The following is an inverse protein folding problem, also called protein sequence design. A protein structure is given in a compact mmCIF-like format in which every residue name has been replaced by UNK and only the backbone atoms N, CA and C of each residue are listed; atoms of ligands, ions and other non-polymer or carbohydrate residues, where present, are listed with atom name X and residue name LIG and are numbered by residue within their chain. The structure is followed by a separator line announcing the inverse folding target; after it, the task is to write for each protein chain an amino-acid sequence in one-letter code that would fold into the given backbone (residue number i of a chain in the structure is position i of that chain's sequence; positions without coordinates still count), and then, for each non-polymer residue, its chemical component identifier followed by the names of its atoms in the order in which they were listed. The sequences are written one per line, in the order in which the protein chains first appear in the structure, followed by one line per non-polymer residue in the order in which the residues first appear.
data_IF_703586432047
#
_entry.id   IF_703586432047
#
_cell.length_a   1.000
_cell.length_b   1.000
_cell.length_c   1.000
_cell.angle_alpha   90.00
_cell.angle_beta   90.00
_cell.angle_gamma   90.00
#
_symmetry.space_group_name_H-M   'P 1'
#
loop_
_entity.id
_entity.type
_entity.pdbx_description
1 polymer ?
#
# COMPACT_ATOMS: atom_id res chain seq x y z
N UNK A 1 6.59 -26.11 24.10
CA UNK A 1 6.01 -26.53 22.44
C UNK A 1 7.16 -25.28 21.95
N UNK A 2 8.00 -25.60 21.35
CA UNK A 2 9.01 -24.60 20.33
C UNK A 2 7.65 -23.74 19.38
N UNK A 3 8.91 -22.41 19.66
CA UNK A 3 8.52 -21.83 18.19
C UNK A 3 8.44 -22.14 16.41
N UNK A 4 7.43 -22.07 15.67
CA UNK A 4 7.25 -22.48 14.50
C UNK A 4 6.44 -21.94 13.78
N UNK A 5 6.19 -22.15 12.00
CA UNK A 5 4.99 -21.32 11.82
C UNK A 5 3.94 -22.94 11.94
N UNK A 6 3.67 -23.67 12.82
CA UNK A 6 2.52 -24.52 12.98
C UNK A 6 2.24 -23.68 14.85
N UNK A 7 3.38 -23.19 15.42
CA UNK A 7 2.92 -22.55 16.32
C UNK A 7 2.77 -21.10 17.12
N UNK A 8 2.80 -20.48 16.10
CA UNK A 8 3.07 -19.40 15.92
C UNK A 8 1.82 -18.54 15.93
N UNK A 9 1.64 -17.76 17.10
CA UNK A 9 0.11 -17.32 17.79
C UNK A 9 -0.56 -16.25 16.39
N UNK A 10 0.67 -15.52 16.15
CA UNK A 10 0.09 -14.64 14.56
C UNK A 10 0.03 -15.13 13.89
N UNK A 11 -1.23 -15.46 12.50
CA UNK A 11 -0.94 -16.21 11.27
C UNK A 11 0.37 -15.23 9.88
N UNK A 12 0.34 -13.79 10.78
CA UNK A 12 1.54 -13.41 9.71
C UNK A 12 2.63 -14.14 9.51
N UNK A 13 3.04 -14.88 11.05
CA UNK A 13 4.67 -15.27 10.77
C UNK A 13 4.35 -17.07 10.95
N UNK A 14 3.26 -17.24 11.25
CA UNK A 14 2.53 -18.99 11.04
C UNK A 14 1.90 -19.16 9.33
N UNK A 15 0.93 -19.20 9.59
CA UNK A 15 -0.08 -19.75 8.02
C UNK A 15 0.39 -18.93 6.93
N UNK A 16 0.91 -17.77 7.07
CA UNK A 16 1.34 -17.07 5.65
C UNK A 16 2.65 -16.47 6.13
N UNK A 17 3.61 -17.42 6.95
CA UNK A 17 4.62 -16.74 7.35
C UNK A 17 5.34 -16.52 5.63
N UNK A 18 5.50 -17.75 4.64
CA UNK A 18 6.42 -17.51 3.23
C UNK A 18 5.84 -16.34 2.56
N UNK A 19 4.66 -15.73 2.39
CA UNK A 19 4.36 -14.76 1.85
C UNK A 19 4.60 -13.48 1.96
N UNK A 20 4.68 -13.69 3.72
CA UNK A 20 5.43 -11.96 4.13
C UNK A 20 6.97 -12.30 4.31
N UNK A 21 7.42 -13.18 3.57
CA UNK A 21 9.43 -13.56 4.23
C UNK A 21 10.04 -11.99 3.28
N UNK A 22 9.83 -11.22 2.54
CA UNK A 22 10.20 -10.22 1.98
C UNK A 22 10.32 -9.04 2.66
N UNK A 23 9.70 -9.38 4.26
CA UNK A 23 9.53 -8.09 5.15
C UNK A 23 10.31 -8.84 6.28
N UNK A 24 11.18 -10.09 6.43
CA UNK A 24 11.47 -10.55 7.73
C UNK A 24 12.60 -9.69 7.56
N UNK A 25 13.54 -9.61 6.80
CA UNK A 25 14.71 -8.84 6.77
C UNK A 25 14.64 -7.55 6.98
N UNK A 26 13.33 -6.81 6.79
CA UNK A 26 13.22 -5.39 6.90
C UNK A 26 12.83 -5.07 8.51
N UNK A 27 11.48 -6.22 8.88
CA UNK A 27 10.44 -5.43 9.83
C UNK A 27 10.57 -6.78 10.98
N UNK A 28 10.96 -7.51 11.56
CA UNK A 28 11.66 -8.46 11.88
C UNK A 28 12.81 -7.85 13.11
N UNK A 29 13.16 -8.53 14.32
CA UNK A 29 13.55 -8.08 15.45
C UNK A 29 14.93 -7.93 15.04
N UNK A 30 15.42 -9.03 14.05
CA UNK A 30 16.90 -8.87 13.15
C UNK A 30 17.09 -8.09 12.45
N UNK A 31 16.04 -7.22 11.50
CA UNK A 31 16.06 -6.31 10.77
C UNK A 31 16.05 -4.88 12.27
N UNK A 32 15.25 -4.94 12.28
CA UNK A 32 16.09 -3.94 13.24
C UNK A 32 16.82 -3.80 13.75
N UNK A 33 17.66 -4.27 14.17
CA UNK A 33 18.92 -4.80 14.22
C UNK A 33 19.97 -4.19 13.98
N UNK A 34 19.59 -4.77 12.29
CA UNK A 34 20.54 -4.83 11.53
C UNK A 34 20.53 -2.85 10.88
N UNK A 35 19.46 -2.47 10.97
CA UNK A 35 19.00 -1.15 10.75
C UNK A 35 19.79 0.03 11.54
N UNK A 36 19.95 -0.26 13.12
CA UNK A 36 20.79 -0.25 14.07
C UNK A 36 22.07 -0.06 13.98
N UNK A 37 22.92 -1.18 13.77
CA UNK A 37 24.03 -1.22 13.45
C UNK A 37 24.79 -0.50 12.33
N UNK A 38 23.82 -0.40 11.26
CA UNK A 38 23.62 0.62 9.84
C UNK A 38 23.95 2.26 10.66
N UNK A 39 22.57 2.50 11.04
CA UNK A 39 22.84 4.09 11.34
C UNK A 39 23.84 4.19 12.27
N UNK A 40 24.70 3.41 13.95
CA UNK A 40 25.62 3.43 14.42
C UNK A 40 27.03 3.65 13.52
N UNK A 41 27.26 2.81 12.84
CA UNK A 41 28.05 2.57 12.01
C UNK A 41 28.35 3.95 10.96
N UNK A 42 27.23 4.56 10.08
CA UNK A 42 27.46 5.60 9.16
C UNK A 42 27.57 6.72 10.27
N UNK A 43 27.12 6.77 11.54
CA UNK A 43 27.53 7.53 12.47
C UNK A 43 28.91 7.95 12.67
N UNK A 44 29.89 7.13 13.35
CA UNK A 44 31.13 7.13 12.81
C UNK A 44 31.80 7.52 12.22
N UNK A 45 31.37 6.80 11.35
CA UNK A 45 32.60 7.15 9.73
C UNK A 45 32.05 8.74 9.36
N UNK A 46 30.88 9.26 9.81
CA UNK A 46 30.82 10.78 9.96
C UNK A 46 31.45 11.38 10.49
N UNK A 47 31.16 11.37 11.68
CA UNK A 47 32.22 11.96 13.06
C UNK A 47 34.00 11.45 12.12
N UNK A 48 34.39 10.59 11.30
CA UNK A 48 35.52 10.63 11.61
C UNK A 48 35.80 11.61 10.28
N UNK A 49 34.40 11.56 9.11
CA UNK A 49 34.47 12.78 8.05
C UNK A 49 34.64 14.13 8.44
N UNK A 50 34.96 14.57 9.46
CA UNK A 50 34.52 15.65 10.09
C UNK A 50 35.98 16.84 10.96
N UNK A 51 36.50 17.11 10.18
CA UNK A 51 37.93 17.87 10.32
C UNK A 51 37.90 18.39 11.76
N UNK A 52 36.97 19.00 12.34
CA UNK A 52 36.67 19.42 13.13
C UNK A 52 36.87 18.72 14.83
N UNK A 53 36.34 17.44 14.24
CA UNK A 53 36.53 16.47 15.93
C UNK A 53 37.50 15.97 15.55
N UNK A 54 38.49 16.16 15.71
CA UNK A 54 39.94 16.22 15.71
C UNK A 54 40.38 14.76 16.29
N UNK A 55 39.80 14.63 17.54
CA UNK A 55 39.76 13.05 18.38
C UNK A 55 39.59 11.86 17.40
N UNK A 56 38.75 11.98 16.45
CA UNK A 56 38.64 10.86 15.39
C UNK A 56 39.01 11.23 14.14
N UNK A 57 40.65 10.75 13.84
CA UNK A 57 40.96 10.98 12.97
C UNK A 57 40.23 10.35 11.49
N UNK A 58 40.23 10.62 10.07
CA UNK A 58 39.52 10.43 8.96
C UNK A 58 40.13 8.96 8.90
N UNK A 59 39.23 8.13 8.61
CA UNK A 59 39.85 6.74 8.55
C UNK A 59 40.36 6.50 6.95
N UNK A 60 41.30 5.89 6.96
CA UNK A 60 41.61 4.97 5.58
C UNK A 60 40.88 4.31 4.73
N UNK A 61 40.88 3.63 3.69
CA UNK A 61 40.18 3.35 2.93
C UNK A 61 39.87 1.53 3.61
N UNK A 62 40.70 0.69 4.49
CA UNK A 62 40.84 -0.75 5.01
C UNK A 62 39.57 -0.19 6.28
N UNK A 63 39.79 0.57 6.90
CA UNK A 63 38.87 1.09 8.39
C UNK A 63 37.88 1.25 7.82
N UNK A 64 37.38 2.12 6.63
CA UNK A 64 36.30 1.97 6.03
C UNK A 64 35.32 0.86 5.22
N UNK A 65 36.40 -0.25 5.23
CA UNK A 65 35.51 -1.28 4.42
C UNK A 65 35.51 -1.98 5.55
N UNK A 66 36.12 -2.10 6.40
CA UNK A 66 35.78 -2.65 7.57
C UNK A 66 34.55 -2.81 8.31
N UNK A 67 34.16 -1.59 8.31
CA UNK A 67 33.13 -1.01 8.61
C UNK A 67 32.05 -1.08 8.21
N UNK A 68 32.04 -0.85 6.48
CA UNK A 68 31.29 -1.36 5.57
C UNK A 68 30.92 -2.87 5.66
N UNK A 69 32.05 -3.76 5.92
CA UNK A 69 31.82 -5.26 5.76
C UNK A 69 30.73 -5.52 6.74
N UNK A 70 30.87 -4.50 8.32
CA UNK A 70 30.18 -4.97 9.81
C UNK A 70 28.60 -5.22 9.08
N UNK A 71 28.24 -3.78 8.21
CA UNK A 71 26.59 -3.97 7.89
C UNK A 71 26.32 -4.61 6.73
N UNK A 72 26.82 -4.92 5.75
CA UNK A 72 26.93 -5.79 4.67
C UNK A 72 27.04 -6.94 5.24
N UNK A 73 27.40 -7.59 5.79
CA UNK A 73 27.46 -8.97 6.10
C UNK A 73 27.04 -9.34 7.53
N UNK A 74 26.37 -8.58 7.75
CA UNK A 74 25.35 -9.02 9.21
C UNK A 74 24.22 -9.72 9.02
N UNK A 75 24.63 -10.66 9.86
CA UNK A 75 23.91 -12.08 10.02
C UNK A 75 23.03 -12.50 11.62
N UNK A 76 22.03 -13.66 10.94
CA UNK A 76 21.33 -13.92 12.58
C UNK A 76 22.24 -13.96 13.86
N UNK A 77 23.58 -14.30 13.32
CA UNK A 77 24.42 -14.92 14.51
C UNK A 77 24.89 -13.53 15.54
N UNK A 78 25.35 -12.33 14.77
CA UNK A 78 25.56 -11.10 15.01
C UNK A 78 24.25 -10.41 16.52
N UNK A 79 23.00 -10.91 15.30
CA UNK A 79 21.85 -10.63 16.02
C UNK A 79 21.60 -11.28 17.75
N UNK A 80 21.78 -12.54 17.05
CA UNK A 80 21.92 -13.04 18.68
C UNK A 80 22.73 -13.00 19.44
N UNK A 81 24.12 -12.27 18.94
CA UNK A 81 24.89 -11.65 19.90
C UNK A 81 24.72 -10.72 20.69
N UNK A 82 24.04 -9.47 19.69
CA UNK A 82 23.21 -8.80 20.56
C UNK A 82 22.06 -8.65 21.61
N UNK A 83 21.68 -10.04 21.32
CA UNK A 83 20.81 -10.26 22.31
C UNK A 83 20.94 -11.06 23.44
N UNK A 84 22.21 -11.71 23.25
CA UNK A 84 22.89 -12.08 24.87
C UNK A 84 23.23 -10.74 25.55
N UNK A 85 23.93 -9.97 24.68
CA UNK A 85 24.31 -8.76 25.59
C UNK A 85 23.13 -7.84 26.01
N UNK A 86 22.31 -7.54 25.26
CA UNK A 86 21.08 -7.12 25.79
C UNK A 86 20.25 -8.14 27.26
N UNK A 87 20.23 -8.98 26.95
CA UNK A 87 20.24 -10.08 28.59
C UNK A 87 20.55 -9.67 29.48
N UNK A 88 21.93 -8.95 29.72
CA UNK A 88 22.81 -8.31 30.67
C UNK A 88 22.62 -7.08 31.09
N UNK A 89 22.15 -6.61 30.13
CA UNK A 89 22.13 -4.79 30.15
C UNK A 89 20.84 -4.31 30.44
N UNK A 90 19.59 -5.12 29.76
CA UNK A 90 18.70 -5.30 29.84
C UNK A 90 18.27 -3.73 28.90
N UNK A 91 19.03 -2.90 28.23
CA UNK A 91 19.21 -2.11 26.99
C UNK A 91 19.41 -2.10 25.76
N UNK A 92 18.57 -2.56 25.01
CA UNK A 92 18.67 -2.72 23.42
C UNK A 92 19.71 -2.06 22.63
N UNK A 93 19.68 -0.51 22.61
CA UNK A 93 20.55 0.15 21.77
C UNK A 93 22.24 0.05 22.35
N UNK A 94 21.95 0.20 24.01
CA UNK A 94 23.11 -0.13 24.33
C UNK A 94 24.30 -1.20 23.63
N UNK A 95 23.05 -2.56 23.58
CA UNK A 95 23.67 -3.93 23.43
C UNK A 95 24.19 -3.41 21.89
N UNK A 96 23.44 -3.09 20.93
CA UNK A 96 24.28 -2.79 20.37
C UNK A 96 26.01 -1.74 19.68
N UNK A 97 25.51 -0.87 20.55
CA UNK A 97 27.07 -0.06 20.67
C UNK A 97 27.88 -1.01 21.34
N UNK A 98 27.89 -2.20 22.61
CA UNK A 98 28.88 -2.83 22.96
C UNK A 98 29.35 -4.14 22.10
N UNK A 99 28.25 -4.63 20.92
CA UNK A 99 28.22 -5.63 20.05
C UNK A 99 29.28 -4.58 18.75
N UNK A 100 29.20 -3.53 18.75
CA UNK A 100 30.10 -2.50 18.04
C UNK A 100 31.53 -2.29 18.54
N UNK A 101 31.46 -2.06 19.54
CA UNK A 101 32.51 -1.87 20.76
C UNK A 101 33.72 -3.44 20.21
N UNK A 102 33.18 -4.45 20.51
CA UNK A 102 33.48 -5.97 20.29
C UNK A 102 33.94 -6.01 18.88
N UNK A 103 33.35 -5.85 17.93
CA UNK A 103 33.79 -6.10 16.32
C UNK A 103 35.13 -4.97 15.70
N UNK A 104 34.94 -3.70 16.58
CA UNK A 104 36.87 -3.16 16.30
C UNK A 104 37.44 -3.01 17.20
N UNK A 105 37.44 -3.89 18.10
CA UNK A 105 38.33 -3.96 19.43
C UNK A 105 39.59 -4.77 18.52
N UNK A 106 40.17 -5.63 17.84
CA UNK A 106 40.94 -5.82 17.06
C UNK A 106 41.51 -5.05 15.80
N UNK A 107 41.00 -3.88 15.62
CA UNK A 107 40.97 -2.67 14.62
C UNK A 107 42.19 -1.94 15.20
N UNK A 108 43.74 -1.75 15.53
CA UNK A 108 44.11 -0.28 16.50
C UNK A 108 42.97 1.38 16.06
N UNK A 109 43.14 1.38 15.22
CA UNK A 109 42.92 2.55 14.26
C UNK A 109 41.28 2.37 14.84
N UNK A 110 40.17 1.63 14.42
CA UNK A 110 39.07 1.83 15.07
C UNK A 110 38.82 1.53 16.59
N UNK A 111 39.60 0.84 17.39
CA UNK A 111 39.69 0.63 18.70
C UNK A 111 39.77 2.05 19.67
N UNK A 112 40.86 2.53 18.70
CA UNK A 112 41.58 4.15 19.68
C UNK A 112 40.26 4.77 19.53
N UNK A 113 39.05 4.54 18.75
CA UNK A 113 37.94 5.73 18.82
C UNK A 113 36.78 5.06 18.70
N UNK A 114 36.89 3.78 19.81
CA UNK A 114 35.41 3.17 20.16
C UNK A 114 34.43 3.88 21.13
N UNK A 115 34.59 4.80 21.72
CA UNK A 115 33.93 5.75 22.74
C UNK A 115 33.64 6.52 21.92
N UNK A 116 33.88 6.78 20.84
CA UNK A 116 32.65 7.71 19.73
C UNK A 116 31.52 7.05 19.07
N UNK A 117 31.24 5.94 18.90
CA UNK A 117 30.33 5.09 18.72
C UNK A 117 29.33 5.36 20.01
N UNK A 118 27.87 5.71 19.20
CA UNK A 118 26.87 6.25 20.16
C UNK A 118 27.39 7.83 20.60
N UNK A 119 28.80 8.61 19.87
CA UNK A 119 28.83 9.74 20.23
C UNK A 119 27.69 10.41 20.30
N UNK A 120 27.49 11.45 21.42
CA UNK A 120 26.40 12.40 21.61
C UNK A 120 24.94 11.79 21.48
N UNK A 121 25.00 10.71 21.16
CA UNK A 121 23.60 10.16 20.71
C UNK A 121 22.61 10.14 21.78
N UNK A 122 21.38 10.17 21.99
CA UNK A 122 20.09 9.38 22.33
C UNK A 122 19.88 8.01 22.05
N UNK A 123 18.97 7.26 22.32
CA UNK A 123 18.61 5.58 21.91
C UNK A 123 17.67 6.27 19.90
N UNK A 124 17.04 7.39 20.43
CA UNK A 124 16.32 7.93 20.02
C UNK A 124 16.73 8.50 18.57
N UNK A 125 17.93 8.71 18.68
CA UNK A 125 18.43 9.17 17.21
C UNK A 125 19.24 7.63 16.48
N UNK A 126 19.07 6.38 16.76
CA UNK A 126 19.50 5.19 16.30
C UNK A 126 18.15 5.02 15.86
N UNK A 127 17.31 4.41 16.93
CA UNK A 127 15.71 4.07 16.83
C UNK A 127 15.05 4.61 15.58
N UNK A 128 14.97 6.06 15.14
CA UNK A 128 13.94 6.55 14.58
C UNK A 128 14.75 6.41 12.90
N UNK A 129 15.93 6.67 13.34
CA UNK A 129 16.44 6.61 11.99
C UNK A 129 16.72 4.77 11.41
N UNK A 130 16.40 4.21 12.16
CA UNK A 130 16.17 2.44 11.67
C UNK A 130 15.07 2.71 11.42
N UNK A 131 14.11 2.74 11.95
CA UNK A 131 12.67 2.98 11.89
C UNK A 131 12.61 3.94 10.34
N UNK A 132 12.98 4.87 9.73
CA UNK A 132 12.51 5.46 8.59
C UNK A 132 13.32 4.50 7.62
N UNK A 133 14.79 4.17 7.55
CA UNK A 133 15.50 3.19 6.72
C UNK A 133 14.29 1.93 6.93
N UNK A 134 13.94 1.39 7.42
CA UNK A 134 12.56 0.21 7.51
C UNK A 134 11.54 0.50 6.68
N UNK A 135 10.74 1.78 6.85
CA UNK A 135 9.77 2.13 6.21
C UNK A 135 10.17 2.23 4.82
N UNK A 136 11.06 2.69 4.47
CA UNK A 136 11.74 3.51 3.34
C UNK A 136 12.16 2.32 2.15
N UNK A 137 12.91 1.26 3.21
CA UNK A 137 12.79 -0.07 2.25
C UNK A 137 12.19 -0.84 1.55
N UNK A 138 10.77 -0.97 3.16
CA UNK A 138 10.05 -1.61 2.70
C UNK A 138 8.93 -0.84 1.63
N UNK A 139 8.46 0.59 1.29
CA UNK A 139 8.10 1.23 0.51
C UNK A 139 8.74 0.70 -0.53
N UNK A 140 10.02 0.81 -1.56
CA UNK A 140 10.71 0.90 -2.50
C UNK A 140 10.77 -0.68 -3.07
N UNK A 141 11.03 -1.39 -2.08
CA UNK A 141 11.33 -2.74 -2.44
C UNK A 141 10.04 -3.61 -2.33
N UNK A 142 9.15 -3.31 -0.89
CA UNK A 142 7.65 -4.24 -1.29
C UNK A 142 6.71 -3.65 -1.74
N UNK A 143 6.54 -2.31 -1.39
CA UNK A 143 4.73 -1.85 -1.52
C UNK A 143 4.61 -1.58 -2.61
N UNK A 144 5.21 -0.28 -3.05
CA UNK A 144 5.94 0.27 -4.21
C UNK A 144 5.42 -1.14 -5.88
N UNK A 145 6.37 -1.85 -5.63
CA UNK A 145 6.62 -3.18 -6.92
C UNK A 145 4.74 -3.75 -6.39
N UNK A 146 4.55 -4.20 -5.54
CA UNK A 146 3.35 -5.01 -5.74
C UNK A 146 2.22 -4.00 -5.91
N UNK A 147 2.35 -2.21 -5.14
CA UNK A 147 1.15 -2.22 -5.90
C UNK A 147 0.93 -1.39 -7.64
N UNK A 148 2.29 -1.36 -7.94
CA UNK A 148 2.33 -1.35 -9.77
C UNK A 148 1.57 -2.81 -10.09
N UNK A 149 2.14 -3.79 -9.98
CA UNK A 149 1.92 -5.09 -10.44
C UNK A 149 -0.30 -5.07 -10.02
N UNK A 150 -0.47 -4.76 -9.10
CA UNK A 150 -1.72 -4.89 -9.28
C UNK A 150 -2.59 -3.69 -9.92
N UNK A 151 -1.99 -2.47 -10.30
CA UNK A 151 -2.32 -1.29 -11.17
C UNK A 151 -3.00 -2.12 -12.56
N UNK A 152 -0.80 -2.86 -12.74
CA UNK A 152 -1.06 -3.24 -14.06
C UNK A 152 -2.15 -4.52 -14.56
N UNK A 153 -2.16 -5.44 -13.32
CA UNK A 153 -3.11 -6.33 -13.65
C UNK A 153 -4.97 -6.28 -13.69
N UNK A 154 -5.06 -4.30 -12.54
CA UNK A 154 -6.56 -4.22 -13.21
C UNK A 154 -6.67 -3.61 -14.59
N UNK A 155 -4.97 -2.62 -14.97
CA UNK A 155 -5.45 -1.64 -16.55
C UNK A 155 -5.55 -3.28 -17.22
N UNK A 156 -4.82 -4.56 -17.44
CA UNK A 156 -4.64 -5.03 -18.19
C UNK A 156 -6.30 -5.97 -18.66
N UNK A 157 -6.84 -6.02 -17.11
CA UNK A 157 -8.68 -6.04 -17.43
C UNK A 157 -9.35 -5.10 -18.24
N UNK A 158 -9.05 -4.14 -17.61
CA UNK A 158 -9.60 -2.62 -18.50
C UNK A 158 -9.77 -2.98 -19.93
N UNK A 159 -8.42 -3.16 -20.32
CA UNK A 159 -7.89 -3.36 -21.74
C UNK A 159 -8.68 -4.41 -22.32
N UNK A 160 -8.80 -5.58 -21.77
CA UNK A 160 -9.31 -6.95 -22.13
C UNK A 160 -10.55 -6.75 -22.18
N UNK A 161 -11.41 -5.88 -21.34
CA UNK A 161 -13.30 -6.37 -21.56
C UNK A 161 -13.45 -4.70 -22.00
N UNK A 162 -12.31 -4.08 -22.68
CA UNK A 162 -13.03 -2.53 -23.19
C UNK A 162 -14.24 -2.23 -23.63
N UNK A 163 -14.85 -3.37 -24.03
CA UNK A 163 -15.73 -3.29 -25.54
C UNK A 163 -17.03 -4.15 -24.82
N UNK A 164 -16.47 -4.75 -23.38
CA UNK A 164 -18.06 -5.61 -23.24
C UNK A 164 -18.77 -4.89 -22.53
N UNK A 165 -20.27 -5.01 -22.89
CA UNK A 165 -20.69 -3.92 -22.29
C UNK A 165 -21.30 -5.03 -21.00
N UNK A 166 -21.96 -3.93 -20.05
CA UNK A 166 -22.23 -4.29 -18.73
C UNK A 166 -23.37 -3.40 -18.59
N UNK A 167 -24.68 -4.00 -17.98
CA UNK A 167 -25.50 -3.41 -17.47
C UNK A 167 -25.04 -2.88 -15.97
N UNK A 168 -25.06 -1.16 -15.46
CA UNK A 168 -25.08 -1.25 -14.50
C UNK A 168 -25.87 -0.66 -13.42
N UNK A 169 -25.61 -0.91 -12.35
CA UNK A 169 -26.48 -1.03 -11.06
C UNK A 169 -26.23 0.00 -9.98
N UNK A 170 -27.29 0.78 -9.97
CA UNK A 170 -27.16 1.80 -9.32
C UNK A 170 -28.22 1.75 -8.18
N UNK A 171 -28.51 1.85 -6.81
CA UNK A 171 -28.91 1.44 -5.42
C UNK A 171 -29.43 -0.34 -5.55
N UNK A 172 -28.37 -0.92 -6.43
CA UNK A 172 -28.36 -2.38 -6.91
C UNK A 172 -29.56 -2.94 -7.95
N UNK A 173 -30.32 -1.87 -8.73
CA UNK A 173 -31.13 -1.84 -9.73
C UNK A 173 -30.61 -1.57 -11.08
N UNK A 174 -30.75 -2.52 -12.09
CA UNK A 174 -30.60 -1.74 -13.47
C UNK A 174 -30.68 -0.57 -14.09
N UNK A 175 -29.85 -0.24 -14.44
CA UNK A 175 -29.47 1.62 -14.69
C UNK A 175 -28.78 1.53 -16.11
N UNK A 176 -28.24 2.71 -16.48
CA UNK A 176 -27.11 2.76 -17.73
C UNK A 176 -26.27 2.51 -18.10
N UNK A 177 -26.04 1.84 -19.19
CA UNK A 177 -25.11 0.52 -19.45
C UNK A 177 -23.50 1.56 -19.21
N UNK A 178 -23.03 0.52 -19.61
CA UNK A 178 -21.35 1.08 -19.36
C UNK A 178 -20.53 -0.19 -20.53
N UNK A 179 -19.06 -0.59 -20.42
CA UNK A 179 -18.65 -1.05 -20.22
C UNK A 179 -17.71 -1.69 -18.93
N UNK A 180 -17.39 -3.40 -18.91
CA UNK A 180 -16.53 -3.93 -17.92
C UNK A 180 -15.50 -3.74 -17.63
N UNK A 181 -14.86 -2.67 -18.92
CA UNK A 181 -13.50 -2.25 -19.10
C UNK A 181 -13.54 -1.18 -18.12
N UNK A 182 -13.94 -0.37 -18.87
CA UNK A 182 -14.50 1.15 -17.86
C UNK A 182 -14.62 0.88 -16.42
N UNK A 183 -15.20 -0.08 -15.96
CA UNK A 183 -15.50 -0.32 -14.47
C UNK A 183 -13.71 -0.37 -13.63
N UNK A 184 -13.26 -1.42 -14.73
CA UNK A 184 -11.99 -1.72 -14.38
C UNK A 184 -11.02 -0.68 -14.36
N UNK A 185 -10.81 0.33 -15.60
CA UNK A 185 -10.36 1.47 -15.55
C UNK A 185 -10.82 2.73 -14.45
N UNK A 186 -11.53 3.02 -14.09
CA UNK A 186 -11.87 4.07 -12.59
C UNK A 186 -11.66 3.06 -11.73
N UNK A 187 -11.13 2.01 -11.48
CA UNK A 187 -10.34 1.62 -10.17
C UNK A 187 -8.69 1.55 -10.14
N UNK A 188 -8.27 1.60 -11.55
CA UNK A 188 -7.28 1.18 -12.02
C UNK A 188 -6.43 2.66 -11.54
N UNK A 189 -7.40 4.08 -11.97
CA UNK A 189 -7.24 5.42 -11.73
C UNK A 189 -7.07 5.92 -10.57
N UNK A 190 -8.26 5.65 -9.94
CA UNK A 190 -7.87 5.64 -8.53
C UNK A 190 -6.76 5.03 -7.65
N UNK A 191 -6.42 3.66 -7.91
CA UNK A 191 -5.24 3.31 -7.57
C UNK A 191 -3.88 3.85 -7.81
N UNK A 192 -3.56 4.10 -9.08
CA UNK A 192 -2.76 5.14 -10.11
C UNK A 192 -2.33 6.50 -8.93
N UNK A 193 -3.40 7.08 -8.92
CA UNK A 193 -3.27 8.37 -7.55
C UNK A 193 -2.99 7.94 -6.40
N UNK A 194 -2.98 6.73 -5.97
CA UNK A 194 -2.62 6.49 -4.48
C UNK A 194 -1.30 6.13 -4.80
N UNK A 195 -0.91 5.78 -5.52
CA UNK A 195 0.65 5.44 -6.06
C UNK A 195 1.56 6.82 -6.08
N UNK A 196 0.97 7.60 -6.51
CA UNK A 196 1.57 8.82 -6.44
C UNK A 196 1.69 9.60 -5.22
N UNK A 197 0.48 9.13 -4.69
CA UNK A 197 0.91 9.81 -3.19
C UNK A 197 2.06 9.33 -2.63
N UNK A 198 1.91 8.23 -2.22
CA UNK A 198 2.86 7.26 -1.46
C UNK A 198 4.23 7.64 -1.98
N UNK A 199 4.66 7.67 -3.11
CA UNK A 199 5.98 8.17 -3.81
C UNK A 199 6.36 9.25 -3.13
N UNK A 200 5.58 10.83 -3.07
CA UNK A 200 5.79 11.47 -2.38
C UNK A 200 5.81 12.01 -1.19
N UNK A 201 5.54 10.49 -0.28
CA UNK A 201 5.41 10.83 1.39
C UNK A 201 7.30 10.81 1.53
N UNK A 202 7.25 12.18 2.43
CA UNK A 202 8.57 12.38 2.99
C UNK A 202 8.87 11.72 4.27
N UNK A 203 10.09 10.57 4.07
CA UNK A 203 10.69 9.64 5.28
C UNK A 203 11.24 10.71 6.22
N UNK A 204 10.64 10.54 7.14
CA UNK A 204 12.00 11.84 7.85
C UNK A 204 13.00 10.90 9.30
N UNK A 205 13.37 11.31 9.69
CA UNK A 205 14.76 11.20 10.35
C UNK A 205 15.45 12.68 11.39
N UNK A 206 15.92 11.81 12.30
CA UNK A 206 16.63 13.20 13.20
C UNK A 206 18.19 12.42 13.31
N UNK A 207 18.96 13.39 14.02
CA UNK A 207 20.08 13.29 14.70
C UNK A 207 20.20 14.22 15.35
N UNK A 208 19.99 14.58 16.90
CA UNK A 208 20.12 15.69 17.64
C UNK A 208 19.70 16.23 19.01
N UNK A 209 20.10 14.39 19.21
CA UNK A 209 21.02 14.46 20.96
C UNK A 209 19.02 14.19 21.62
N UNK A 210 19.40 14.68 23.42
CA UNK A 210 18.31 13.36 24.23
C UNK A 210 16.72 14.24 24.11
N UNK A 211 16.80 15.75 23.70
CA UNK A 211 15.88 16.59 23.76
C UNK A 211 15.47 17.48 22.30
N UNK A 212 16.48 16.73 20.99
CA UNK A 212 16.43 17.40 20.01
C UNK A 212 17.32 18.98 19.92
N UNK A 213 17.96 19.03 20.74
CA UNK A 213 18.53 20.54 20.52
C UNK A 213 20.54 20.81 20.75
N UNK A 214 20.75 19.19 20.26
CA UNK A 214 22.45 19.73 20.36
C UNK A 214 23.03 19.44 21.95
N UNK A 215 22.40 19.83 23.02
CA UNK A 215 23.21 19.53 23.92
C UNK A 215 24.50 19.45 23.99
N UNK A 216 24.64 17.49 24.38
CA UNK A 216 25.91 17.17 24.44
C UNK A 216 26.77 17.58 23.01
N UNK A 217 26.03 17.74 21.93
CA UNK A 217 27.37 18.13 20.89
C UNK A 217 27.74 19.05 20.90
N UNK A 218 27.26 20.20 21.20
CA UNK A 218 27.32 21.45 21.09
C UNK A 218 28.67 21.94 22.77
N UNK A 219 27.99 21.12 23.32
CA UNK A 219 29.23 21.01 24.79
C UNK A 219 30.55 20.19 24.91
N UNK A 220 30.59 19.62 23.58
CA UNK A 220 31.49 18.67 23.42
C UNK A 220 32.91 19.79 22.34
N UNK A 221 32.06 19.90 21.39
CA UNK A 221 32.12 20.50 20.23
C UNK A 221 31.46 21.65 19.90
N UNK A 222 32.18 22.98 20.23
CA UNK A 222 31.00 24.00 20.10
C UNK A 222 31.11 24.99 18.93
N UNK A 223 32.46 24.94 17.98
CA UNK A 223 32.87 25.15 16.52
C UNK A 223 31.96 23.96 15.98
N UNK A 224 31.27 22.70 15.94
CA UNK A 224 31.20 22.12 14.61
C UNK A 224 29.19 22.66 14.40
N UNK A 225 29.50 23.04 13.10
CA UNK A 225 28.06 23.28 12.87
C UNK A 225 27.29 21.97 12.94
N UNK A 226 26.71 21.36 13.82
CA UNK A 226 25.85 20.53 14.21
C UNK A 226 23.98 20.20 13.34
N UNK A 227 23.78 21.25 13.13
CA UNK A 227 22.78 21.69 12.27
C UNK A 227 23.06 20.76 10.76
N UNK A 228 23.66 21.29 10.12
CA UNK A 228 24.26 21.34 8.65
C UNK A 228 25.01 19.58 8.64
N UNK A 229 25.28 18.60 9.61
CA UNK A 229 26.14 17.75 9.91
C UNK A 229 25.26 16.84 10.23
N UNK A 230 24.27 17.19 10.61
CA UNK A 230 23.20 16.20 11.18
C UNK A 230 22.27 16.14 10.00
N UNK A 231 21.98 17.33 8.96
CA UNK A 231 21.41 17.33 7.79
C UNK A 231 21.88 16.74 6.63
N UNK A 232 22.85 16.61 6.67
CA UNK A 232 23.65 16.10 5.87
C UNK A 232 23.98 14.63 6.36
N UNK A 233 24.05 14.32 7.06
CA UNK A 233 23.95 12.43 7.85
C UNK A 233 22.79 11.97 7.29
N UNK A 234 21.74 12.88 7.64
CA UNK A 234 19.68 11.83 7.91
C UNK A 234 20.18 11.75 6.10
N UNK A 235 20.48 12.61 5.36
CA UNK A 235 20.01 12.68 3.58
C UNK A 235 21.04 12.04 3.40
N UNK A 236 22.05 11.58 4.03
CA UNK A 236 23.21 10.60 3.44
C UNK A 236 22.42 9.24 3.54
N UNK A 237 21.64 8.65 4.03
CA UNK A 237 21.14 7.60 4.56
C UNK A 237 19.97 7.80 3.81
N UNK A 238 19.34 8.58 2.83
CA UNK A 238 18.39 8.34 1.77
C UNK A 238 17.04 8.47 2.61
N UNK A 239 16.99 9.04 3.34
CA UNK A 239 15.66 9.94 3.98
C UNK A 239 15.72 11.22 3.88
N UNK A 240 14.84 12.28 4.20
CA UNK A 240 14.10 13.23 4.35
C UNK A 240 14.99 13.92 6.03
N UNK A 241 15.92 14.91 6.38
CA UNK A 241 15.66 15.11 7.89
C UNK A 241 14.84 16.25 8.32
N UNK A 242 14.56 16.26 9.11
CA UNK A 242 13.54 16.83 10.05
C UNK A 242 14.21 17.58 11.36
N UNK A 243 14.25 18.73 11.00
CA UNK A 243 14.71 20.06 11.71
C UNK A 243 14.02 20.21 12.92
N UNK A 244 13.10 19.98 13.39
CA UNK A 244 12.29 20.53 14.65
C UNK A 244 11.44 18.86 15.19
N UNK A 245 12.60 18.75 16.22
CA UNK A 245 12.00 17.62 17.04
C UNK A 245 11.94 17.38 18.46
N UNK A 246 11.73 16.46 19.36
CA UNK A 246 12.08 16.42 20.66
C UNK A 246 12.86 15.54 20.53
N UNK A 247 12.93 14.61 21.92
CA UNK A 247 13.72 13.00 22.14
C UNK A 247 13.43 12.42 20.73
N UNK A 248 12.27 12.21 20.45
CA UNK A 248 11.84 11.26 18.85
C UNK A 248 11.57 12.13 17.87
N UNK A 249 11.87 11.69 17.31
CA UNK A 249 11.36 12.24 15.27
C UNK A 249 9.49 12.31 15.73
N UNK A 250 9.02 12.90 15.85
CA UNK A 250 7.34 13.48 15.96
C UNK A 250 6.27 12.35 15.18
N UNK A 251 7.20 11.38 13.99
CA UNK A 251 6.03 10.48 13.46
C UNK A 251 4.89 10.59 12.67
N UNK A 252 4.63 12.01 12.64
CA UNK A 252 3.53 12.35 11.07
C UNK A 252 3.96 11.65 10.24
N UNK A 253 5.26 11.90 9.45
CA UNK A 253 4.95 10.67 8.39
C UNK A 253 4.83 9.36 8.19
N UNK A 254 4.94 8.70 9.41
CA UNK A 254 4.10 7.58 9.38
C UNK A 254 3.18 7.36 9.30
N UNK A 255 2.28 8.34 9.96
CA UNK A 255 0.87 8.72 10.25
C UNK A 255 0.61 8.83 8.52
N UNK A 256 1.02 9.70 7.53
CA UNK A 256 0.66 9.99 5.89
C UNK A 256 0.99 8.95 5.10
N UNK A 257 1.97 8.09 5.93
CA UNK A 257 2.25 7.02 4.97
C UNK A 257 1.39 6.17 5.16
N UNK A 258 0.84 5.31 6.53
CA UNK A 258 -0.54 4.73 6.44
C UNK A 258 -1.72 4.89 6.53
N UNK A 259 -1.71 6.23 6.35
CA UNK A 259 -3.10 6.80 5.95
C UNK A 259 -3.32 6.66 4.46
N UNK A 260 -2.12 6.55 3.58
CA UNK A 260 -1.90 6.75 1.85
C UNK A 260 -2.05 4.85 2.14
N UNK A 261 -1.36 4.34 2.44
CA UNK A 261 -1.79 2.88 2.48
C UNK A 261 -3.00 2.61 2.62
N UNK A 262 -3.65 2.78 3.81
CA UNK A 262 -4.92 2.59 3.80
C UNK A 262 -6.02 2.80 3.02
N UNK A 263 -5.71 3.91 2.45
CA UNK A 263 -6.69 4.45 0.72
C UNK A 263 -6.42 4.08 -0.02
N UNK A 264 -5.07 3.09 -0.31
CA UNK A 264 -5.35 2.19 -1.64
C UNK A 264 -5.88 0.84 -1.10
N UNK A 265 -5.59 0.04 -0.06
CA UNK A 265 -6.40 -0.68 0.73
C UNK A 265 -7.98 -0.77 1.14
N UNK A 266 -8.11 0.22 0.67
CA UNK A 266 -9.86 1.10 1.07
C UNK A 266 -10.24 0.48 -0.85
N UNK A 267 -9.05 1.27 -1.50
CA UNK A 267 -9.74 0.76 -3.11
C UNK A 267 -9.73 -0.41 -3.32
N UNK A 268 -9.09 -1.08 -3.21
CA UNK A 268 -8.90 -2.40 -2.98
C UNK A 268 -10.11 -3.81 -2.33
N UNK A 269 -10.68 -3.18 -1.64
CA UNK A 269 -11.38 -3.41 -0.69
C UNK A 269 -13.33 -3.39 -1.57
N UNK A 270 -12.99 -2.27 -2.20
CA UNK A 270 -14.10 -1.89 -2.92
C UNK A 270 -14.31 -2.79 -4.10
N UNK A 271 -12.97 -3.09 -4.96
CA UNK A 271 -12.73 -3.63 -6.16
C UNK A 271 -12.62 -5.08 -5.44
N UNK A 272 -12.38 -5.93 -4.84
CA UNK A 272 -12.95 -7.14 -4.29
C UNK A 272 -14.00 -7.55 -4.11
N UNK A 273 -14.54 -6.60 -3.37
CA UNK A 273 -16.13 -6.56 -3.08
C UNK A 273 -17.18 -6.48 -4.60
N UNK A 274 -16.47 -5.90 -5.23
CA UNK A 274 -17.83 -5.61 -6.91
C UNK A 274 -17.23 -6.93 -7.68
N UNK A 275 -16.25 -7.12 -7.58
CA UNK A 275 -15.69 -8.89 -8.23
C UNK A 275 -16.40 -9.82 -7.84
N UNK A 276 -16.30 -9.81 -6.40
CA UNK A 276 -17.37 -10.86 -5.75
C UNK A 276 -18.62 -10.95 -6.44
N UNK A 277 -19.60 -9.47 -6.55
CA UNK A 277 -20.55 -9.13 -7.08
C UNK A 277 -21.16 -9.89 -7.95
N UNK A 278 -20.29 -9.65 -9.38
CA UNK A 278 -20.14 -9.65 -10.32
C UNK A 278 -19.78 -11.24 -10.50
N UNK A 279 -19.41 -12.20 -9.82
CA UNK A 279 -18.88 -13.58 -9.76
C UNK A 279 -20.23 -14.15 -9.31
N UNK A 280 -21.35 -13.34 -8.15
CA UNK A 280 -22.40 -14.00 -7.70
C UNK A 280 -23.68 -13.44 -8.79
N UNK A 281 -23.25 -12.29 -9.73
CA UNK A 281 -24.47 -12.51 -10.74
C UNK A 281 -23.90 -13.09 -11.85
N UNK A 282 -23.02 -14.04 -11.80
CA UNK A 282 -22.24 -14.97 -13.28
C UNK A 282 -22.12 -13.81 -14.12
N UNK A 283 -21.77 -12.77 -14.18
CA UNK A 283 -21.19 -12.25 -14.74
C UNK A 283 -19.35 -12.51 -14.78
N UNK A 284 -18.59 -12.67 -13.90
CA UNK A 284 -17.65 -13.52 -14.25
C UNK A 284 -17.73 -15.24 -13.60
N UNK A 285 -16.28 -16.21 -14.31
CA UNK A 285 -16.79 -17.14 -13.73
C UNK A 285 -15.26 -17.34 -13.05
N UNK A 286 -14.89 -18.06 -12.45
CA UNK A 286 -13.45 -18.57 -11.69
C UNK A 286 -12.98 -19.76 -12.44
N UNK A 287 -11.39 -19.64 -13.38
CA UNK A 287 -11.36 -20.80 -13.93
C UNK A 287 -11.17 -21.58 -12.22
N UNK A 288 -11.20 -23.13 -13.20
CA UNK A 288 -10.90 -24.38 -12.09
C UNK A 288 -9.41 -25.04 -12.17
N UNK A 289 -8.76 -24.51 -10.81
CA UNK A 289 -7.03 -25.37 -11.01
C UNK A 289 -7.00 -26.93 -11.24
N UNK A 290 -6.46 -27.67 -11.43
CA UNK A 290 -6.83 -28.75 -11.51
C UNK A 290 -6.13 -29.56 -10.15
N UNK A 291 -6.53 -29.94 -9.37
CA UNK A 291 -6.22 -30.28 -8.05
C UNK A 291 -6.66 -29.25 -6.90
N UNK A 292 -7.22 -28.33 -7.09
CA UNK A 292 -8.00 -27.50 -6.05
C UNK A 292 -9.74 -27.87 -5.87
N UNK A 293 -9.73 -28.01 -4.74
CA UNK A 293 -10.95 -28.34 -4.15
C UNK A 293 -12.04 -26.64 -3.84
N UNK A 294 -12.45 -26.23 -4.61
CA UNK A 294 -13.77 -25.07 -4.33
C UNK A 294 -14.23 -25.04 -2.77
N UNK A 295 -15.01 -26.29 -3.31
CA UNK A 295 -15.80 -26.60 -1.74
C UNK A 295 -16.05 -28.12 -1.43
N UNK A 296 -16.20 -28.14 0.07
CA UNK A 296 -15.96 -29.62 0.39
C UNK A 296 -17.26 -29.95 0.68
N UNK A 297 -18.40 -29.22 0.17
CA UNK A 297 -19.90 -30.09 -0.01
C UNK A 297 -20.54 -30.28 -0.62
N UNK A 298 -20.28 -29.05 -2.25
CA UNK A 298 -20.71 -28.73 -3.31
C UNK A 298 -19.50 -28.74 -4.20
N UNK A 299 -19.42 -29.62 -4.89
CA UNK A 299 -17.82 -30.02 -5.95
C UNK A 299 -18.07 -29.26 -7.09
N UNK A 300 -19.60 -28.97 -7.47
CA UNK A 300 -19.94 -27.41 -8.70
C UNK A 300 -19.35 -26.30 -7.97
N UNK A 301 -19.43 -26.08 -6.99
CA UNK A 301 -19.28 -24.59 -6.37
C UNK A 301 -17.82 -24.02 -6.52
N UNK A 302 -17.33 -23.16 -7.15
CA UNK A 302 -16.20 -22.63 -6.95
C UNK A 302 -16.34 -21.42 -6.36
N UNK A 303 -15.95 -21.05 -4.96
CA UNK A 303 -16.05 -20.00 -4.34
C UNK A 303 -14.82 -19.15 -4.50
N UNK A 304 -14.93 -17.42 -4.39
CA UNK A 304 -13.92 -16.71 -5.09
C UNK A 304 -13.08 -16.30 -3.47
N UNK A 305 -12.52 -17.34 -3.32
CA UNK A 305 -12.06 -16.85 -1.97
C UNK A 305 -10.35 -16.59 -1.48
N UNK A 306 -10.25 -15.89 -2.91
CA UNK A 306 -8.68 -15.34 -2.82
C UNK A 306 -9.13 -13.78 -2.93
N UNK A 307 -10.00 -13.26 -2.83
CA UNK A 307 -10.74 -11.64 -3.16
C UNK A 307 -11.43 -11.99 -1.76
N UNK A 308 -12.16 -12.91 -1.03
CA UNK A 308 -12.09 -12.70 0.77
C UNK A 308 -11.38 -12.96 1.33
N UNK A 309 -10.19 -13.51 1.06
CA UNK A 309 -9.01 -13.22 1.39
C UNK A 309 -8.61 -11.98 1.60
N UNK A 310 -8.30 -11.53 0.85
CA UNK A 310 -7.98 -10.01 0.34
C UNK A 310 -8.69 -9.00 0.93
N UNK A 311 -9.81 -9.44 1.16
CA UNK A 311 -11.09 -8.09 1.91
C UNK A 311 -10.48 -8.47 3.14
N UNK A 312 -10.55 -9.59 4.16
CA UNK A 312 -10.09 -9.73 5.63
C UNK A 312 -9.38 -9.55 5.66
N UNK A 313 -7.73 -9.11 5.07
CA UNK A 313 -6.40 -8.89 5.56
C UNK A 313 -6.81 -7.81 5.34
N UNK A 314 -7.14 -7.17 4.53
CA UNK A 314 -7.03 -6.00 3.57
C UNK A 314 -7.57 -4.69 5.19
N UNK A 315 -8.40 -5.16 5.87
CA UNK A 315 -9.51 -4.81 7.51
C UNK A 315 -8.67 -4.49 7.85
N UNK A 316 -8.11 -5.51 8.39
CA UNK A 316 -6.58 -6.17 9.38
C UNK A 316 -5.71 -5.15 9.46
N UNK A 317 -4.89 -5.11 7.84
CA UNK A 317 -4.32 -4.08 7.80
C UNK A 317 -4.73 -2.14 8.62
N UNK A 318 -5.81 -2.41 7.69
CA UNK A 318 -6.30 -0.69 7.90
C UNK A 318 -6.19 -0.68 9.41
N UNK A 319 -6.68 -1.57 10.24
CA UNK A 319 -7.04 -0.96 11.94
C UNK A 319 -5.32 -1.16 12.41
N UNK A 320 -4.62 -1.25 11.94
CA UNK A 320 -3.12 -1.49 12.91
C UNK A 320 -2.93 -0.76 12.52
N UNK A 321 -2.78 -0.14 11.07
CA UNK A 321 -2.30 0.97 10.57
C UNK A 321 -2.91 2.32 10.69
N UNK A 322 -4.56 2.62 10.83
CA UNK A 322 -4.97 3.41 11.49
C UNK A 322 -4.65 3.86 12.75
N UNK A 323 -4.12 2.76 13.79
CA UNK A 323 -3.91 2.87 14.89
C UNK A 323 -2.56 3.61 15.16
N UNK A 324 -1.72 2.91 14.35
CA UNK A 324 -0.52 3.35 14.45
C UNK A 324 0.04 5.22 14.11
N UNK A 325 -1.02 5.52 12.64
CA UNK A 325 -1.71 7.07 12.25
C UNK A 325 -2.16 7.44 13.71
N UNK A 326 -2.73 7.56 14.07
CA UNK A 326 -3.18 8.06 14.95
C UNK A 326 -2.81 8.33 16.44
N UNK A 327 -1.93 6.66 17.23
CA UNK A 327 -1.15 6.77 18.18
C UNK A 327 0.47 7.19 18.22
N UNK A 328 1.01 7.14 17.43
CA UNK A 328 2.13 8.17 16.89
C UNK A 328 2.54 9.24 17.72
N UNK A 329 1.76 9.93 16.29
CA UNK A 329 2.22 11.38 16.71
C UNK A 329 1.71 12.24 17.84
N UNK A 330 1.16 10.91 19.00
CA UNK A 330 0.76 11.56 20.44
C UNK A 330 2.36 11.09 20.94
N UNK A 331 2.71 11.82 21.40
CA UNK A 331 3.81 11.18 22.86
C UNK A 331 3.33 12.54 23.88
N UNK A 332 3.75 12.18 25.53
CA UNK A 332 3.73 12.96 26.59
C UNK A 332 4.93 13.64 26.42
N UNK A 333 5.03 15.04 26.58
CA UNK A 333 5.82 16.16 26.23
C UNK A 333 6.88 15.84 25.48
N UNK A 334 8.30 15.80 25.81
CA UNK A 334 9.51 15.28 24.88
C UNK A 334 9.96 14.03 24.39
N UNK A 335 9.00 13.25 25.32
CA UNK A 335 8.70 11.83 25.03
C UNK A 335 7.99 10.56 25.90
N UNK A 336 7.38 9.93 25.46
CA UNK A 336 6.89 8.21 26.55
C UNK A 336 7.10 7.34 25.86
N UNK A 337 7.81 6.08 26.26
CA UNK A 337 7.63 5.60 25.58
C UNK A 337 6.73 4.47 25.35
N UNK A 338 5.55 4.82 24.87
CA UNK A 338 4.38 4.10 24.46
C UNK A 338 4.54 3.60 22.84
N UNK A 339 5.40 4.68 22.27
CA UNK A 339 5.90 4.95 21.06
C UNK A 339 6.63 3.10 20.81
N UNK A 340 7.52 2.69 21.48
CA UNK A 340 8.73 1.64 21.14
C UNK A 340 7.62 0.34 21.24
N UNK A 341 6.69 0.74 21.82
CA UNK A 341 5.51 -0.72 22.19
C UNK A 341 4.91 -1.15 20.64
N UNK A 342 4.27 0.17 20.01
CA UNK A 342 3.64 0.55 18.90
C UNK A 342 4.11 0.34 17.71
N UNK A 343 5.67 0.93 17.73
CA UNK A 343 6.50 0.75 16.59
C UNK A 343 6.58 -0.76 16.57
N UNK A 344 6.61 -1.56 17.06
CA UNK A 344 7.18 -3.34 16.87
C UNK A 344 6.07 -3.66 15.94
N UNK A 345 5.02 -2.81 15.58
CA UNK A 345 3.81 -3.51 15.09
C UNK A 345 3.57 -2.94 13.61
N UNK A 346 4.78 -1.97 12.99
CA UNK A 346 5.00 -1.85 11.79
C UNK A 346 4.88 -2.72 10.68
N UNK A 347 5.52 -3.88 10.88
CA UNK A 347 5.83 -4.74 9.97
C UNK A 347 4.28 -5.81 10.00
N UNK A 348 3.60 -5.77 11.02
CA UNK A 348 2.10 -6.32 10.74
C UNK A 348 1.13 -6.15 10.34
N UNK A 349 0.93 -4.22 9.98
CA UNK A 349 -0.20 -3.99 8.97
C UNK A 349 0.52 -4.21 7.88
N UNK A 350 2.19 -4.19 7.75
CA UNK A 350 2.02 -4.34 5.88
C UNK A 350 2.23 -6.07 5.79
N UNK A 351 2.41 -6.89 6.57
CA UNK A 351 2.28 -8.01 6.32
C UNK A 351 1.04 -8.77 5.80
N UNK A 352 -0.06 -7.99 7.08
CA UNK A 352 -1.28 -8.12 6.32
C UNK A 352 -1.77 -7.75 4.80
N UNK A 353 -1.56 -5.87 4.63
CA UNK A 353 -2.01 -5.39 3.43
C UNK A 353 -0.77 -6.63 2.42
N UNK A 354 0.51 -7.04 2.14
CA UNK A 354 1.02 -7.96 1.76
C UNK A 354 0.28 -9.13 0.98
N UNK A 355 -0.12 -10.05 1.89
CA UNK A 355 -1.22 -11.24 2.22
C UNK A 355 -1.42 -11.04 1.00
N UNK A 356 -2.88 -9.67 1.27
CA UNK A 356 -3.98 -9.55 0.90
C UNK A 356 -3.29 -9.31 -0.84
N UNK A 357 -2.39 -8.06 -1.34
CA UNK A 357 -2.26 -7.92 -2.45
C UNK A 357 -1.67 -9.41 -3.19
N UNK A 358 -1.04 -10.13 -3.05
CA UNK A 358 -0.99 -11.50 -3.41
C UNK A 358 -2.53 -12.46 -3.36
N UNK A 359 -3.16 -11.93 -2.48
CA UNK A 359 -4.40 -13.09 -2.70
C UNK A 359 -5.38 -12.24 -4.17
N UNK A 360 -5.38 -11.05 -4.36
CA UNK A 360 -5.74 -10.15 -5.24
C UNK A 360 -5.21 -10.48 -6.40
N UNK A 361 -3.92 -10.37 -6.85
CA UNK A 361 -3.72 -11.18 -7.92
C UNK A 361 -3.97 -12.39 -8.40
N UNK A 362 -3.76 -13.05 -7.62
CA UNK A 362 -4.23 -14.54 -7.82
C UNK A 362 -5.38 -14.65 -8.13
N UNK A 363 -6.70 -14.03 -7.07
CA UNK A 363 -7.96 -14.02 -7.83
C UNK A 363 -8.26 -13.62 -9.43
N UNK A 364 -7.68 -12.37 -9.47
CA UNK A 364 -7.85 -11.98 -10.83
C UNK A 364 -7.08 -12.88 -11.98
N UNK A 365 -6.16 -13.87 -11.66
CA UNK A 365 -5.39 -14.52 -12.41
C UNK A 365 -6.64 -15.41 -13.26
N UNK A 366 -7.68 -16.07 -11.98
CA UNK A 366 -8.57 -16.96 -12.51
C UNK A 366 -10.06 -16.49 -13.06
N UNK A 367 -9.97 -15.41 -13.19
CA UNK A 367 -10.95 -14.61 -13.74
C UNK A 367 -11.78 -15.24 -15.39
N UNK A 368 -12.47 -14.99 -15.85
CA UNK A 368 -13.04 -15.40 -17.24
C UNK A 368 -14.54 -14.75 -17.18
N UNK A 369 -14.24 -14.10 -18.05
CA UNK A 369 -15.82 -13.21 -18.73
C UNK A 369 -16.72 -13.95 -19.20
N UNK A 370 -18.08 -14.14 -18.53
CA UNK A 370 -19.19 -14.56 -19.24
C UNK A 370 -19.73 -13.55 -20.27
N UNK A 371 -19.49 -13.34 -21.24
CA UNK A 371 -20.30 -12.40 -22.02
C UNK A 371 -21.57 -12.84 -23.04
N UNK A 372 -22.01 -14.01 -22.62
CA UNK A 372 -23.27 -14.38 -23.19
C UNK A 372 -24.34 -13.99 -21.85
N UNK A 373 -23.92 -14.22 -20.61
CA UNK A 373 -24.41 -13.67 -19.26
C UNK A 373 -24.70 -12.09 -19.56
N UNK A 374 -23.65 -11.18 -19.57
CA UNK A 374 -24.00 -9.83 -19.82
C UNK A 374 -24.29 -9.10 -21.10
N UNK A 375 -24.83 -10.20 -22.51
CA UNK A 375 -26.04 -9.66 -23.11
C UNK A 375 -26.89 -10.39 -22.85
N UNK A 376 -27.13 -10.90 -22.78
CA UNK A 376 -28.65 -11.85 -22.20
C UNK A 376 -29.35 -10.91 -21.36
N UNK A 377 -28.58 -10.22 -20.06
CA UNK A 377 -28.96 -9.30 -18.99
C UNK A 377 -29.40 -7.86 -19.72
N UNK A 378 -28.70 -7.14 -20.44
CA UNK A 378 -29.02 -6.07 -21.43
C UNK A 378 -30.32 -6.31 -22.35
N UNK A 379 -30.32 -7.43 -22.98
CA UNK A 379 -31.58 -7.54 -23.81
C UNK A 379 -32.65 -7.60 -22.80
N UNK A 380 -32.75 -7.60 -21.40
CA UNK A 380 -33.86 -8.02 -20.87
C UNK A 380 -34.34 -7.11 -19.69
N UNK A 381 -33.26 -5.41 -20.08
CA UNK A 381 -33.48 -4.59 -19.35
C UNK A 381 -33.37 -3.23 -20.77
N UNK A 382 -34.56 -3.18 -21.54
CA UNK A 382 -35.02 -2.56 -22.86
C UNK A 382 -34.95 -0.72 -22.35
N UNK A 383 -35.94 -1.35 -20.93
CA UNK A 383 -36.33 0.36 -20.02
C UNK A 383 -35.25 0.95 -19.88
N UNK A 384 -33.98 0.74 -19.85
CA UNK A 384 -33.07 1.63 -19.37
C UNK A 384 -32.76 2.53 -20.65
N UNK A 385 -33.06 2.57 -22.46
CA UNK A 385 -33.05 3.43 -23.13
C UNK A 385 -34.48 4.58 -22.59
N UNK A 386 -35.46 4.68 -22.17
CA UNK A 386 -35.93 5.57 -21.55
C UNK A 386 -34.93 6.73 -21.12
N UNK A 387 -34.08 6.67 -20.53
CA UNK A 387 -33.00 8.09 -20.11
C UNK A 387 -32.74 8.95 -21.71
N UNK A 388 -32.05 7.97 -22.31
CA UNK A 388 -31.73 8.89 -23.98
C UNK A 388 -32.93 9.26 -24.60
N UNK A 389 -33.82 8.55 -24.36
CA UNK A 389 -34.92 8.55 -25.15
C UNK A 389 -35.52 10.39 -24.49
N UNK A 390 -35.84 10.06 -23.45
CA UNK A 390 -36.38 11.14 -22.91
C UNK A 390 -35.70 12.50 -22.74
N UNK A 391 -34.14 12.09 -22.77
CA UNK A 391 -33.36 13.51 -23.12
C UNK A 391 -32.87 13.76 -24.52
N UNK A 392 -33.38 13.30 -25.58
CA UNK A 392 -33.53 13.69 -27.23
C UNK A 392 -34.84 14.36 -26.89
N UNK A 393 -35.69 13.78 -26.51
CA UNK A 393 -37.02 14.64 -26.40
C UNK A 393 -37.16 16.46 -25.71
N UNK A 394 -36.44 16.30 -24.74
CA UNK A 394 -36.33 17.51 -24.07
C UNK A 394 -35.49 18.43 -24.85
N UNK A 395 -34.59 17.94 -25.84
CA UNK A 395 -34.00 18.93 -27.07
C UNK A 395 -35.02 19.07 -27.88
N UNK A 396 -35.84 18.32 -28.38
CA UNK A 396 -37.01 19.15 -29.24
C UNK A 396 -37.97 19.84 -29.12
N UNK A 397 -37.66 19.79 -27.44
CA UNK A 397 -39.00 20.55 -26.70
C UNK A 397 -40.37 20.09 -26.23
N UNK A 398 -40.21 18.87 -26.49
CA UNK A 398 -41.78 17.50 -26.29
C UNK A 398 -42.01 17.86 -24.91
N UNK A 399 -42.95 18.19 -24.81
CA UNK A 399 -44.05 18.48 -23.38
C UNK A 399 -43.85 17.09 -22.78
N UNK A 400 -43.75 17.41 -21.68
CA UNK A 400 -43.58 16.30 -20.18
C UNK A 400 -43.05 15.10 -20.90
N UNK A 401 -41.99 15.30 -21.10
CA UNK A 401 -41.19 13.54 -21.45
C UNK A 401 -40.75 12.48 -20.33
N UNK A 402 -40.82 12.94 -19.27
CA UNK A 402 -40.76 11.72 -18.24
C UNK A 402 -42.02 11.29 -17.75
N UNK A 403 -43.41 11.81 -18.18
CA UNK A 403 -44.58 11.34 -17.57
C UNK A 403 -44.84 10.69 -19.04
N UNK A 404 -44.81 10.87 -20.05
CA UNK A 404 -44.95 10.24 -21.57
C UNK A 404 -44.12 8.65 -20.99
N UNK A 405 -42.82 8.44 -21.16
CA UNK A 405 -42.03 7.39 -20.49
C UNK A 405 -42.42 6.49 -19.43
N UNK A 406 -42.65 7.21 -18.10
CA UNK A 406 -43.43 6.87 -17.18
C UNK A 406 -44.59 5.61 -17.67
N UNK A 407 -45.59 6.34 -18.68
CA UNK A 407 -46.53 6.04 -19.25
C UNK A 407 -46.38 4.51 -20.04
N UNK A 408 -45.04 4.43 -20.35
CA UNK A 408 -44.95 2.76 -21.13
C UNK A 408 -44.24 1.86 -20.48
N UNK A 409 -43.45 2.59 -19.67
CA UNK A 409 -42.37 1.60 -18.49
C UNK A 409 -43.02 1.20 -17.28
N UNK A 410 -44.16 2.18 -16.83
CA UNK A 410 -45.20 1.44 -15.44
C UNK A 410 -45.85 0.26 -15.58
N UNK A 411 -44.46 -0.54 -14.75
CA UNK A 411 -45.22 -2.37 -14.67
C UNK A 411 -45.61 -3.11 -15.58
N UNK A 412 -44.97 -3.04 -16.83
CA UNK A 412 -44.95 -3.56 -17.97
C UNK A 412 -42.88 -3.74 -18.44
N UNK A 413 -43.04 -4.59 -18.67
CA UNK A 413 -41.55 -5.10 -19.21
C UNK A 413 -41.52 -4.40 -20.61
N UNK A 414 -40.56 -3.85 -21.13
CA UNK A 414 -40.34 -3.20 -22.12
C UNK A 414 -39.71 -4.08 -23.10
N UNK A 415 -39.93 -4.17 -24.54
CA UNK A 415 -38.67 -4.58 -25.18
C UNK A 415 -38.30 -4.29 -26.45
N UNK A 416 -37.79 -4.71 -27.28
CA UNK A 416 -37.38 -3.62 -28.73
C UNK A 416 -38.24 -3.02 -29.29
N UNK A 417 -39.47 -4.21 -29.67
CA UNK A 417 -40.47 -3.77 -30.78
C UNK A 417 -41.37 -2.54 -30.42
N UNK A 418 -41.49 -2.62 -28.27
CA UNK A 418 -42.15 -1.97 -28.03
C UNK A 418 -41.53 -0.25 -27.46
N UNK A 419 -40.03 -0.34 -27.63
CA UNK A 419 -39.71 0.60 -27.33
C UNK A 419 -39.25 1.45 -28.74
N UNK A 420 -39.74 0.63 -30.35
CA UNK A 420 -39.67 1.44 -31.44
C UNK A 420 -40.68 2.14 -31.72
N UNK A 421 -41.90 0.96 -31.32
CA UNK A 421 -43.29 1.77 -31.73
C UNK A 421 -43.67 2.90 -30.47
N UNK A 422 -42.95 3.08 -29.43
CA UNK A 422 -42.57 4.52 -28.89
C UNK A 422 -42.20 5.76 -29.45
N UNK A 423 -41.05 5.12 -30.40
CA UNK A 423 -39.96 6.21 -30.62
C UNK A 423 -41.02 6.88 -32.38
N UNK A 424 -41.66 5.60 -32.74
CA UNK A 424 -42.50 6.08 -34.33
C UNK A 424 -43.68 7.04 -33.27
N UNK A 425 -44.22 7.06 -32.65
CA UNK A 425 -45.03 7.95 -31.99
C UNK A 425 -45.05 9.28 -31.60
N UNK A 426 -43.37 9.23 -31.44
CA UNK A 426 -42.92 10.88 -30.82
C UNK A 426 -42.94 12.26 -32.17
N UNK A 427 -43.59 13.38 -31.64
CA UNK A 427 -43.09 14.51 -32.81
C UNK A 427 -41.71 14.56 -33.10
N UNK A 428 -40.76 13.52 -33.41
CA UNK A 428 -39.64 14.13 -33.53
C UNK A 428 -39.20 13.61 -34.94
N UNK A 429 -38.30 14.74 -35.77
CA UNK A 429 -37.51 14.40 -36.92
C UNK A 429 -37.66 12.54 -37.35
N UNK A 430 -37.65 12.58 -39.06
CA UNK A 430 -37.68 11.53 -39.07
C UNK A 430 -36.00 10.38 -38.66
N UNK A 431 -34.71 10.82 -39.14
CA UNK A 431 -33.72 11.16 -38.88
C UNK A 431 -33.75 10.89 -37.56
N UNK A 432 -33.78 11.47 -36.27
CA UNK A 432 -33.54 11.33 -35.40
C UNK A 432 -34.49 10.27 -34.48
N UNK A 433 -35.35 9.47 -34.89
CA UNK A 433 -35.99 8.23 -35.22
C UNK A 433 -35.47 7.42 -35.37
N UNK A 434 -34.66 7.40 -36.73
CA UNK A 434 -34.03 6.43 -37.49
C UNK A 434 -32.61 6.05 -36.33
N UNK A 435 -31.73 7.37 -36.04
CA UNK A 435 -30.78 6.96 -35.00
C UNK A 435 -31.20 6.52 -33.27
N UNK A 436 -32.56 6.84 -32.96
CA UNK A 436 -32.90 6.55 -31.40
C UNK A 436 -33.51 4.87 -31.94
N UNK A 437 -33.65 4.85 -33.38
CA UNK A 437 -34.56 3.15 -33.32
C UNK A 437 -33.31 1.88 -33.25
N UNK A 438 -32.02 2.38 -33.76
CA UNK A 438 -30.70 2.34 -33.69
C UNK A 438 -30.18 1.29 -32.13
N UNK A 439 -30.34 2.46 -31.60
CA UNK A 439 -29.65 2.12 -30.57
C UNK A 439 -30.70 1.09 -29.31
N UNK A 440 -29.41 0.09 -28.85
CA UNK A 440 -30.08 -1.13 -28.06
C UNK A 440 -29.12 -0.76 -26.68
N UNK A 441 -29.41 -1.50 -25.82
CA UNK A 441 -28.62 -1.30 -24.10
C UNK A 441 -27.52 -1.59 -24.50
N UNK A 442 -26.81 -2.81 -25.80
CA UNK A 442 -25.59 -2.94 -25.80
C UNK A 442 -24.51 -2.28 -26.18
N UNK A 443 -25.30 -1.20 -27.36
CA UNK A 443 -24.50 -0.07 -28.11
C UNK A 443 -24.63 1.53 -27.11
N UNK A 444 -25.64 1.22 -25.88
CA UNK A 444 -25.84 2.74 -25.50
C UNK A 444 -24.86 2.90 -24.51
N UNK A 445 -23.59 3.04 -24.85
CA UNK A 445 -22.30 3.07 -24.21
C UNK A 445 -21.61 4.32 -23.94
N UNK A 446 -22.32 5.93 -24.11
CA UNK A 446 -21.60 6.96 -23.88
C UNK A 446 -19.86 6.64 -24.88
N UNK A 447 -19.30 7.56 -23.95
CA UNK A 447 -17.64 7.24 -23.86
C UNK A 447 -16.73 6.13 -23.68
N UNK A 448 -17.53 4.85 -22.81
CA UNK A 448 -17.19 3.91 -21.80
C UNK A 448 -15.53 3.62 -22.76
N UNK A 449 -15.69 3.45 -24.15
CA UNK A 449 -14.71 2.25 -24.71
C UNK A 449 -13.73 3.82 -24.77
N UNK A 450 -13.76 4.41 -25.11
CA UNK A 450 -12.52 5.47 -24.95
C UNK A 450 -11.99 6.59 -23.79
N UNK A 451 -12.94 6.26 -22.67
CA UNK A 451 -12.09 6.68 -21.44
C UNK A 451 -11.58 5.07 -21.00
N UNK A 452 -11.30 3.76 -21.27
CA UNK A 452 -10.28 3.04 -21.13
C UNK A 452 -9.42 3.11 -22.20
N UNK A 453 -9.34 3.65 -23.61
CA UNK A 453 -8.28 3.89 -24.36
C UNK A 453 -7.57 5.13 -23.85
N UNK A 454 -7.85 6.38 -23.53
CA UNK A 454 -7.41 7.04 -22.61
C UNK A 454 -6.70 6.73 -21.31
N UNK A 455 -7.00 5.47 -20.36
CA UNK A 455 -6.38 5.44 -19.33
C UNK A 455 -4.51 5.01 -19.68
N UNK A 456 -3.99 6.38 -18.95
CA UNK A 456 -2.66 6.24 -19.00
C UNK A 456 -1.79 5.51 -17.81
#
# INVERSE_FOLDING_TARGET
MELSSLTAVSPVDGRYGEKVSPLRNIFSEYGLLKFRVEVEVRWLQKLAATAEIQEVPAFDADANAYLDAIVVNFAENDAARIKTIERTTNHDVKAVEYFLKEKVADIPALHAVSEFIHFACTSEDINNLSHALMLETARRDVILPYWQQLIDAVKDLAQQYRDIPLLSRTHGQPATPSTLGKEMANVAYRMTRQLRQLEQVEILGKINGAVGNYNAHLAAYPEVDWHQLSESFVTSLGVSWNPYTTQIEPHDYIAELFDCIARFNTILIDFDRDIWGYIALNHFKQKTIAGEIGSSTMPHKVNPIDFENSEGNLGLANAVMQHLATKLPVSRWQRDLTDSTVLRNLGVGVGYALIAYQATLKGISKLEVNRDRLLAELDQNWEVLAEPIQTVMRRYGIEKPYEKLKELTRGKRVDAAGMQAFIDSLPLPEEEKTRLKQMTPANYLGRAVQMVDDLK
#
